data_IF_933486712352
#
_entry.id   IF_933486712352
#
_cell.length_a   1.000
_cell.length_b   1.000
_cell.length_c   1.000
_cell.angle_alpha   90.00
_cell.angle_beta   90.00
_cell.angle_gamma   90.00
#
_symmetry.space_group_name_H-M   'P 1'
#
loop_
_entity.id
_entity.type
_entity.pdbx_description
1 polymer ?
#
# COMPACT_ATOMS: atom_id res chain seq x y z
N UNK A 1 1.27 12.38 -11.86
CA UNK A 1 1.27 11.46 -10.36
C UNK A 1 -0.22 11.15 -9.82
N UNK A 2 -0.36 10.03 -9.70
CA UNK A 2 -1.46 9.71 -8.88
C UNK A 2 -1.62 10.00 -7.01
N UNK A 3 -2.25 11.15 -6.72
CA UNK A 3 -2.70 12.06 -5.42
C UNK A 3 -3.23 11.19 -4.49
N UNK A 4 -3.12 10.07 -5.20
CA UNK A 4 -3.97 8.80 -3.94
C UNK A 4 -3.22 9.05 -2.91
N UNK A 5 -1.88 8.90 -2.39
CA UNK A 5 -1.50 9.17 -1.07
C UNK A 5 -2.60 10.14 -0.21
N UNK A 6 -1.87 11.18 -1.19
CA UNK A 6 -2.32 12.32 -0.15
C UNK A 6 -4.10 12.45 -0.07
N UNK A 7 -4.51 11.88 -0.94
CA UNK A 7 -6.52 11.60 -0.15
C UNK A 7 -6.45 10.76 1.04
N UNK A 8 -5.92 9.39 0.47
CA UNK A 8 -5.80 8.62 1.88
C UNK A 8 -5.17 9.41 2.99
N UNK A 9 -4.46 9.93 3.21
CA UNK A 9 -3.95 11.00 4.61
C UNK A 9 -4.86 11.76 4.78
N UNK A 10 -5.20 12.53 4.20
CA UNK A 10 -6.58 13.40 4.19
C UNK A 10 -7.90 12.72 5.15
N UNK A 11 -8.56 12.28 4.30
CA UNK A 11 -9.50 10.95 5.39
C UNK A 11 -9.37 10.86 6.16
N UNK A 12 -7.90 10.37 6.54
CA UNK A 12 -7.86 9.60 7.83
C UNK A 12 -7.65 10.80 9.07
N UNK A 13 -7.33 11.66 8.17
CA UNK A 13 -7.23 13.20 9.29
C UNK A 13 -8.54 13.65 9.33
N UNK A 14 -9.96 13.45 8.49
CA UNK A 14 -11.01 13.85 8.72
C UNK A 14 -11.69 12.54 9.99
N UNK A 15 -11.56 11.72 9.67
CA UNK A 15 -12.07 10.40 10.49
C UNK A 15 -11.46 10.50 11.55
N UNK A 16 -9.94 10.53 11.93
CA UNK A 16 -10.16 10.70 12.93
C UNK A 16 -10.46 12.01 14.12
N UNK A 17 -10.83 13.30 13.58
CA UNK A 17 -11.33 14.16 14.30
C UNK A 17 -12.66 13.72 14.12
N UNK A 18 -13.52 12.76 13.77
CA UNK A 18 -14.82 12.78 13.86
C UNK A 18 -14.82 11.75 15.39
N UNK A 19 -13.81 10.83 15.13
CA UNK A 19 -13.77 10.36 16.41
C UNK A 19 -13.18 10.88 17.53
N UNK A 20 -12.56 11.41 17.93
CA UNK A 20 -12.24 12.74 18.95
C UNK A 20 -13.29 13.74 19.08
N UNK A 21 -14.31 14.00 17.92
CA UNK A 21 -15.53 14.70 18.47
C UNK A 21 -16.58 14.13 19.28
N UNK A 22 -16.65 12.65 18.73
CA UNK A 22 -17.51 11.65 19.80
C UNK A 22 -17.24 11.28 20.65
N UNK A 23 -16.28 10.66 20.78
CA UNK A 23 -15.57 11.09 22.04
C UNK A 23 -15.57 11.77 23.28
N UNK A 24 -15.36 13.15 22.95
CA UNK A 24 -15.93 14.47 23.47
C UNK A 24 -17.19 14.25 23.68
N UNK A 25 -18.21 14.02 23.16
CA UNK A 25 -19.61 14.28 22.75
C UNK A 25 -19.85 13.28 23.97
N UNK A 26 -19.45 11.90 24.00
CA UNK A 26 -19.46 10.98 25.32
C UNK A 26 -19.05 11.19 26.17
N UNK A 27 -18.02 12.17 26.74
CA UNK A 27 -16.99 12.51 28.30
C UNK A 27 -18.81 13.71 29.09
N UNK A 28 -19.70 14.06 28.30
CA UNK A 28 -20.25 15.32 28.56
C UNK A 28 -21.36 14.60 29.55
N UNK A 29 -21.80 15.56 30.96
CA UNK A 29 -22.40 14.94 31.78
C UNK A 29 -24.03 14.82 31.05
N UNK A 30 -24.46 15.64 30.13
CA UNK A 30 -25.35 15.38 29.49
C UNK A 30 -25.13 14.92 27.86
N UNK A 31 -25.42 13.84 27.41
CA UNK A 31 -25.30 13.71 25.90
C UNK A 31 -26.31 14.25 25.18
N UNK A 32 -26.07 14.47 23.78
CA UNK A 32 -26.73 14.39 23.04
C UNK A 32 -27.14 13.79 21.96
N UNK A 33 -28.43 12.76 22.19
CA UNK A 33 -28.22 11.25 21.29
C UNK A 33 -28.39 11.53 20.06
N UNK A 34 -29.32 12.65 19.96
CA UNK A 34 -29.73 12.70 18.37
C UNK A 34 -28.02 13.55 17.44
N UNK A 35 -27.70 13.83 18.13
CA UNK A 35 -26.28 14.49 17.48
C UNK A 35 -24.99 13.17 17.56
N UNK A 36 -25.28 12.29 18.46
CA UNK A 36 -24.35 11.63 18.46
C UNK A 36 -25.14 10.23 17.53
N UNK A 37 -25.66 9.79 17.21
CA UNK A 37 -26.40 8.89 16.30
C UNK A 37 -26.21 9.50 14.28
N UNK A 38 -25.97 10.66 14.47
CA UNK A 38 -25.63 11.49 13.04
C UNK A 38 -24.46 11.24 13.17
N UNK A 39 -23.66 11.59 13.99
CA UNK A 39 -21.95 11.47 14.24
C UNK A 39 -21.20 10.08 13.63
N UNK A 40 -22.01 9.07 14.51
CA UNK A 40 -21.93 7.42 14.26
C UNK A 40 -22.48 7.34 12.79
N UNK A 41 -23.67 7.61 12.13
CA UNK A 41 -23.74 6.99 10.88
C UNK A 41 -22.83 7.81 9.98
N UNK A 42 -22.21 8.97 10.20
CA UNK A 42 -21.61 9.48 9.23
C UNK A 42 -19.84 8.84 9.78
N UNK A 43 -19.39 8.65 10.70
CA UNK A 43 -17.99 8.02 10.84
C UNK A 43 -18.37 6.30 10.22
N UNK A 44 -19.55 5.84 10.18
CA UNK A 44 -19.71 4.55 9.47
C UNK A 44 -19.39 4.94 8.11
N UNK A 45 -20.15 5.62 7.16
CA UNK A 45 -19.72 6.02 5.90
C UNK A 45 -18.67 6.25 5.48
N UNK A 46 -17.67 7.15 6.76
CA UNK A 46 -16.37 7.45 6.09
C UNK A 46 -15.50 6.37 6.05
N UNK A 47 -15.80 5.16 7.15
CA UNK A 47 -14.92 4.28 7.55
C UNK A 47 -15.02 3.57 6.57
N UNK A 48 -16.57 2.97 5.71
CA UNK A 48 -16.70 2.52 4.43
C UNK A 48 -16.05 2.69 3.10
N UNK A 49 -15.86 4.28 2.82
CA UNK A 49 -14.92 4.69 1.91
C UNK A 49 -13.55 4.47 2.26
N UNK A 50 -13.41 4.63 3.05
CA UNK A 50 -11.79 4.48 3.71
C UNK A 50 -11.35 3.11 2.97
N UNK A 51 -12.36 1.63 4.06
CA UNK A 51 -12.03 0.30 3.19
C UNK A 51 -12.01 0.58 1.96
N UNK A 52 -12.98 0.79 1.49
CA UNK A 52 -13.11 1.02 -0.49
C UNK A 52 -11.88 1.67 -0.99
N UNK A 53 -11.06 2.54 -0.62
CA UNK A 53 -9.86 3.03 -0.70
C UNK A 53 -8.46 2.12 -0.42
N UNK A 54 -8.57 1.49 0.50
CA UNK A 54 -7.41 0.27 0.78
C UNK A 54 -7.57 -0.74 -0.30
N UNK A 55 -8.99 -1.18 -0.20
CA UNK A 55 -9.31 -2.15 -1.50
C UNK A 55 -8.45 -1.78 -2.88
N UNK A 56 -8.96 -0.65 -3.53
CA UNK A 56 -8.23 -0.22 -4.32
C UNK A 56 -6.89 -0.21 -4.22
N UNK A 57 -6.11 0.21 -3.01
CA UNK A 57 -4.63 0.03 -2.95
C UNK A 57 -3.96 -1.44 -3.55
N UNK A 58 -4.62 -2.39 -2.46
CA UNK A 58 -4.27 -3.98 -2.55
C UNK A 58 -4.23 -4.40 -4.11
N UNK A 59 -5.38 -3.95 -5.00
CA UNK A 59 -5.52 -4.27 -6.66
C UNK A 59 -4.13 -3.90 -7.28
N UNK A 60 -3.62 -2.72 -6.60
CA UNK A 60 -2.40 -2.00 -7.05
C UNK A 60 -1.26 -2.86 -6.81
N UNK A 61 -1.46 -3.70 -5.67
CA UNK A 61 -0.28 -4.52 -5.37
C UNK A 61 -0.46 -5.61 -5.81
N UNK A 62 -1.28 -5.74 -6.94
CA UNK A 62 -1.48 -7.45 -6.84
C UNK A 62 0.07 -7.94 -7.28
N UNK A 63 -0.21 -9.14 -6.10
CA UNK A 63 1.29 -9.79 -6.12
C UNK A 63 1.53 -9.94 -7.34
N UNK A 64 0.90 -10.58 -8.20
CA UNK A 64 0.89 -11.16 -9.83
C UNK A 64 1.66 -10.86 -10.62
N UNK A 65 1.68 -9.24 -10.77
CA UNK A 65 2.70 -8.44 -11.09
C UNK A 65 4.22 -8.02 -11.00
N UNK A 66 4.28 -7.92 -9.34
CA UNK A 66 4.94 -8.19 -8.57
C UNK A 66 6.21 -9.44 -8.84
N UNK A 67 5.88 -10.02 -8.43
CA UNK A 67 6.65 -11.96 -8.98
C UNK A 67 6.69 -12.26 -10.22
N UNK A 68 5.68 -11.30 -11.50
CA UNK A 68 6.61 -12.10 -12.31
C UNK A 68 7.47 -10.94 -13.13
N UNK A 69 7.72 -9.84 -12.74
CA UNK A 69 8.27 -8.60 -12.53
C UNK A 69 9.75 -9.35 -11.95
N UNK A 70 9.77 -10.36 -10.52
CA UNK A 70 10.72 -10.89 -10.36
C UNK A 70 11.40 -12.12 -10.56
N UNK A 71 10.16 -12.51 -11.10
CA UNK A 71 10.70 -14.22 -11.27
C UNK A 71 11.46 -13.51 -13.04
N UNK A 72 11.38 -12.41 -13.68
CA UNK A 72 12.17 -12.15 -14.89
C UNK A 72 13.36 -11.46 -14.59
N UNK A 73 13.18 -10.49 -13.15
CA UNK A 73 14.90 -10.44 -12.67
C UNK A 73 15.48 -11.58 -12.68
N UNK A 74 14.97 -12.19 -11.84
CA UNK A 74 15.68 -13.95 -11.67
C UNK A 74 16.47 -14.58 -12.78
N UNK A 75 15.22 -14.43 -14.11
CA UNK A 75 16.28 -15.24 -15.22
C UNK A 75 16.98 -14.39 -15.90
N UNK A 76 17.08 -12.88 -15.60
CA UNK A 76 18.29 -12.06 -15.98
C UNK A 76 19.59 -12.26 -15.41
N UNK A 77 19.35 -12.43 -14.26
CA UNK A 77 20.72 -12.62 -13.12
C UNK A 77 21.29 -13.80 -13.40
N UNK A 78 20.83 -15.06 -13.49
CA UNK A 78 21.41 -16.24 -13.74
C UNK A 78 21.68 -16.29 -15.27
N UNK A 79 21.12 -15.87 -16.20
CA UNK A 79 21.88 -15.92 -17.41
C UNK A 79 23.42 -14.69 -17.50
N UNK A 80 23.52 -13.38 -17.21
CA UNK A 80 24.35 -12.80 -16.92
C UNK A 80 25.62 -13.87 -16.06
N UNK A 81 25.07 -14.44 -15.15
CA UNK A 81 26.28 -14.96 -14.12
C UNK A 81 26.73 -16.53 -15.48
N UNK A 82 25.51 -17.17 -16.28
CA UNK A 82 26.03 -17.92 -16.89
C UNK A 82 27.33 -17.52 -17.99
N UNK A 83 26.31 -16.02 -18.64
CA UNK A 83 27.46 -15.49 -19.48
C UNK A 83 29.13 -14.86 -19.00
N UNK A 84 28.86 -14.51 -18.04
CA UNK A 84 30.39 -14.15 -17.45
C UNK A 84 30.99 -15.33 -16.82
N UNK A 85 30.81 -16.56 -16.45
CA UNK A 85 31.15 -17.40 -16.37
C UNK A 85 31.70 -17.97 -17.43
N UNK A 86 31.44 -18.41 -18.49
CA UNK A 86 31.61 -18.38 -19.92
C UNK A 86 32.46 -17.79 -20.50
N UNK A 87 32.51 -16.79 -20.25
CA UNK A 87 33.79 -15.38 -21.05
C UNK A 87 34.65 -15.60 -19.85
N UNK A 88 34.51 -15.30 -19.07
CA UNK A 88 36.10 -15.75 -17.83
C UNK A 88 36.77 -17.13 -18.27
N UNK A 89 35.86 -18.46 -18.25
CA UNK A 89 36.67 -19.36 -18.73
C UNK A 89 37.27 -19.89 -20.22
N UNK A 90 36.74 -19.01 -21.14
CA UNK A 90 37.50 -18.76 -22.49
C UNK A 90 39.02 -17.90 -22.58
N UNK A 91 38.79 -17.09 -21.71
CA UNK A 91 39.89 -16.32 -21.32
C UNK A 91 41.19 -16.67 -20.79
N UNK A 92 40.68 -17.24 -19.51
CA UNK A 92 41.41 -17.84 -19.10
C UNK A 92 42.68 -19.24 -20.40
N UNK A 93 41.51 -20.02 -21.06
CA UNK A 93 41.86 -20.95 -22.46
C UNK A 93 42.66 -20.66 -22.99
N UNK A 94 42.71 -18.88 -23.57
CA UNK A 94 43.41 -18.19 -24.47
C UNK A 94 45.11 -17.81 -23.73
N UNK A 95 45.21 -17.72 -22.06
CA UNK A 95 46.26 -17.41 -21.57
C UNK A 95 47.27 -18.89 -21.62
N UNK A 96 46.93 -19.85 -22.08
CA UNK A 96 47.89 -21.08 -21.84
C UNK A 96 48.06 -21.53 -22.70
N UNK A 97 47.71 -21.06 -23.95
CA UNK A 97 48.33 -21.57 -25.11
C UNK A 97 49.34 -20.71 -25.84
#
# INVERSE_FOLDING_TARGET
MDDKSGRLKKKRGVTGTSVTAIETELTKTHVNVDALEEMLEQLAVESNELKNLDSQIEEFVSDDKLEKEVAEYTQKIITWKFRATKKYANEQKMLIL
#
